data_IF_616330747913
#
_entry.id   IF_616330747913
#
_cell.length_a   1.000
_cell.length_b   1.000
_cell.length_c   1.000
_cell.angle_alpha   90.00
_cell.angle_beta   90.00
_cell.angle_gamma   90.00
#
_symmetry.space_group_name_H-M   'P 1'
#
loop_
_entity.id
_entity.type
_entity.pdbx_description
1 polymer ?
#
# COMPACT_ATOMS: atom_id res chain seq x y z
N UNK A 1 24.28 -17.84 13.86
CA UNK A 1 24.07 -17.49 15.11
C UNK A 1 23.71 -18.26 16.24
N UNK A 2 24.15 -18.12 17.09
CA UNK A 2 24.20 -19.33 18.56
C UNK A 2 23.66 -18.40 19.81
N UNK A 3 22.51 -19.22 20.64
CA UNK A 3 22.51 -18.91 21.76
C UNK A 3 23.63 -18.40 22.73
N UNK A 4 24.49 -19.56 22.12
CA UNK A 4 25.73 -19.71 23.20
C UNK A 4 26.52 -18.53 22.82
N UNK A 5 27.03 -17.95 21.76
CA UNK A 5 28.01 -16.85 21.16
C UNK A 5 27.48 -15.60 22.00
N UNK A 6 25.69 -15.53 22.06
CA UNK A 6 25.06 -13.85 21.99
C UNK A 6 25.37 -12.98 21.13
N UNK A 7 26.62 -13.60 20.05
CA UNK A 7 26.38 -13.24 18.49
C UNK A 7 25.03 -12.30 17.37
N UNK A 8 24.10 -11.97 17.88
CA UNK A 8 23.19 -11.53 17.14
C UNK A 8 22.17 -10.45 18.29
N UNK A 9 22.01 -9.57 17.51
CA UNK A 9 20.74 -8.94 18.25
C UNK A 9 19.64 -9.08 18.66
N UNK A 10 19.55 -8.74 19.92
CA UNK A 10 18.01 -9.28 20.71
C UNK A 10 16.68 -9.05 19.90
N UNK A 11 16.46 -10.06 19.16
CA UNK A 11 15.22 -10.01 17.94
C UNK A 11 13.55 -9.42 19.28
N UNK A 12 13.79 -8.77 19.87
CA UNK A 12 12.93 -8.82 20.82
C UNK A 12 13.10 -6.87 20.92
N UNK A 13 14.35 -6.53 20.95
CA UNK A 13 15.16 -4.86 20.94
C UNK A 13 14.61 -4.46 19.35
N UNK A 14 14.98 -5.46 18.63
CA UNK A 14 14.82 -4.99 17.02
C UNK A 14 13.44 -4.66 16.72
N UNK A 15 12.01 -5.04 17.24
CA UNK A 15 10.94 -5.47 17.10
C UNK A 15 10.27 -4.04 17.92
N UNK A 16 10.93 -3.67 18.90
CA UNK A 16 10.18 -3.02 19.44
C UNK A 16 11.34 -1.06 18.93
N UNK A 17 12.20 -1.35 18.20
CA UNK A 17 12.94 -0.32 17.66
C UNK A 17 12.05 0.02 16.43
N UNK A 18 12.06 -0.87 15.13
CA UNK A 18 11.75 -0.73 14.27
C UNK A 18 10.34 -1.39 13.54
N UNK A 19 9.56 -2.46 14.25
CA UNK A 19 8.44 -2.62 14.91
C UNK A 19 8.69 -4.69 13.92
N UNK A 20 7.52 -4.70 14.23
CA UNK A 20 7.56 -6.26 13.58
C UNK A 20 7.41 -6.89 12.39
N UNK A 21 6.89 -5.62 11.64
CA UNK A 21 6.59 -5.40 9.95
C UNK A 21 7.57 -5.31 9.70
N UNK A 22 8.52 -4.38 10.11
CA UNK A 22 10.08 -4.51 9.25
C UNK A 22 10.33 -5.50 9.48
N UNK A 23 10.68 -6.02 10.04
CA UNK A 23 11.73 -7.37 10.64
C UNK A 23 10.95 -8.64 9.54
N UNK A 24 9.86 -8.88 9.25
CA UNK A 24 9.01 -9.81 8.67
C UNK A 24 9.29 -9.49 6.97
N UNK A 25 9.27 -8.43 6.56
CA UNK A 25 9.91 -8.15 5.48
C UNK A 25 11.02 -7.89 5.05
N UNK A 26 11.87 -7.68 5.56
CA UNK A 26 13.44 -7.66 5.50
C UNK A 26 13.81 -9.25 5.60
N UNK A 27 13.15 -10.13 6.29
CA UNK A 27 13.10 -11.79 6.30
C UNK A 27 12.96 -12.33 4.93
N UNK A 28 11.38 -12.18 4.47
CA UNK A 28 11.19 -12.03 3.21
C UNK A 28 11.73 -11.81 2.05
N UNK A 29 12.67 -10.55 2.34
CA UNK A 29 13.41 -9.96 1.00
C UNK A 29 15.13 -10.29 1.42
N UNK A 30 14.83 -11.04 1.96
CA UNK A 30 16.47 -12.10 2.15
C UNK A 30 16.75 -13.08 1.21
N UNK A 31 18.13 -13.52 0.88
CA UNK A 31 18.27 -14.61 0.56
C UNK A 31 18.30 -16.11 1.38
N UNK A 32 16.97 -15.66 2.41
CA UNK A 32 16.88 -16.74 3.53
C UNK A 32 15.45 -17.44 2.76
N UNK A 33 15.00 -16.95 2.01
CA UNK A 33 14.01 -17.95 1.51
C UNK A 33 14.61 -18.80 0.37
N UNK A 34 15.65 -18.36 -0.25
CA UNK A 34 16.35 -18.93 -1.08
C UNK A 34 17.34 -20.53 -0.31
N UNK A 35 17.18 -20.63 0.47
CA UNK A 35 17.85 -21.66 1.46
C UNK A 35 19.67 -20.90 2.22
N UNK A 36 19.67 -19.85 1.55
CA UNK A 36 21.22 -19.22 1.59
C UNK A 36 21.23 -18.45 2.92
N UNK A 37 22.59 -18.33 3.10
CA UNK A 37 22.73 -17.91 3.96
C UNK A 37 22.85 -16.26 4.31
N UNK A 38 21.95 -15.58 5.63
CA UNK A 38 21.90 -14.96 5.71
C UNK A 38 22.73 -13.87 6.92
N UNK A 39 23.40 -13.20 6.68
CA UNK A 39 24.27 -12.31 7.67
C UNK A 39 23.37 -11.25 8.11
N UNK A 40 22.33 -11.53 9.11
CA UNK A 40 21.27 -10.25 9.72
C UNK A 40 22.30 -9.27 9.96
N UNK A 41 21.39 -8.34 9.39
CA UNK A 41 21.98 -6.74 9.66
C UNK A 41 20.79 -5.88 10.34
N UNK A 42 20.73 -4.95 11.42
CA UNK A 42 19.91 -4.10 11.48
C UNK A 42 19.77 -2.87 10.60
N UNK A 43 21.00 -2.30 9.80
CA UNK A 43 20.51 -1.47 8.74
C UNK A 43 19.62 -1.96 7.84
N UNK A 44 19.86 -3.43 7.86
CA UNK A 44 18.96 -3.57 6.43
C UNK A 44 17.54 -3.19 6.72
N UNK A 45 17.33 -3.58 8.39
CA UNK A 45 15.78 -3.70 8.60
C UNK A 45 15.31 -2.18 8.48
N UNK A 46 16.10 -1.05 8.61
CA UNK A 46 15.94 0.19 8.52
C UNK A 46 15.86 0.85 7.46
N UNK A 47 16.54 0.47 6.49
CA UNK A 47 16.21 0.70 5.17
C UNK A 47 14.79 -0.29 4.28
N UNK A 48 14.19 -1.32 4.37
CA UNK A 48 13.06 -1.47 4.41
C UNK A 48 12.17 -0.40 5.12
N UNK A 49 12.33 0.23 6.17
CA UNK A 49 11.48 0.96 7.04
C UNK A 49 11.25 2.03 6.16
N UNK A 50 12.27 2.66 5.27
CA UNK A 50 12.59 3.85 4.95
C UNK A 50 12.08 4.06 3.16
N UNK A 51 11.64 2.46 2.72
CA UNK A 51 11.94 2.32 1.09
C UNK A 51 10.23 1.79 0.98
N UNK A 52 9.75 1.24 2.05
CA UNK A 52 8.21 0.45 1.81
C UNK A 52 7.27 1.45 3.25
N UNK A 53 7.63 1.57 3.90
CA UNK A 53 7.03 1.89 5.39
C UNK A 53 6.11 3.09 5.11
N UNK A 54 7.41 4.28 5.55
CA UNK A 54 7.79 5.26 5.80
C UNK A 54 7.16 6.26 4.13
N UNK A 55 7.37 6.21 2.70
CA UNK A 55 6.33 6.51 1.44
C UNK A 55 5.01 6.00 1.47
N UNK A 56 4.73 4.76 2.12
CA UNK A 56 3.36 4.68 2.00
C UNK A 56 2.30 5.30 3.41
N UNK A 57 3.15 4.81 4.63
CA UNK A 57 2.48 6.15 5.21
C UNK A 57 2.16 7.61 5.33
N UNK A 58 3.11 8.04 4.64
CA UNK A 58 3.43 9.58 3.69
C UNK A 58 2.01 9.98 2.65
N UNK A 59 1.54 8.48 2.23
CA UNK A 59 0.98 8.51 0.99
C UNK A 59 -0.75 8.38 1.97
N UNK A 60 -0.69 7.81 2.90
CA UNK A 60 -2.14 7.33 3.53
C UNK A 60 -2.25 8.92 4.11
N UNK A 61 -1.00 9.62 4.82
CA UNK A 61 -1.23 10.58 5.21
C UNK A 61 -1.73 12.01 4.33
N UNK A 62 -1.11 11.82 2.78
CA UNK A 62 -1.28 12.89 2.12
C UNK A 62 -3.11 12.60 1.20
N UNK A 63 -3.74 11.07 1.52
CA UNK A 63 -4.63 11.04 1.14
C UNK A 63 -5.83 12.02 2.02
N UNK A 64 -6.08 11.41 3.25
CA UNK A 64 -6.74 11.46 4.67
C UNK A 64 -6.75 13.55 4.68
N UNK A 65 -5.18 13.76 5.33
CA UNK A 65 -5.27 14.98 5.55
C UNK A 65 -5.11 16.19 4.66
N UNK A 66 -4.59 16.19 3.05
CA UNK A 66 -4.13 16.90 2.48
C UNK A 66 -5.31 17.09 1.44
N UNK A 67 -6.37 15.64 0.87
CA UNK A 67 -6.90 15.46 -0.39
C UNK A 67 -8.74 15.82 0.53
N UNK A 68 -8.63 14.54 1.24
CA UNK A 68 -9.95 14.50 1.97
C UNK A 68 -10.70 15.26 2.54
N UNK A 69 -9.68 15.51 3.49
CA UNK A 69 -10.13 16.77 4.44
C UNK A 69 -10.57 18.07 3.86
N UNK A 70 -9.78 18.36 3.40
CA UNK A 70 -10.17 19.53 2.26
C UNK A 70 -11.77 19.43 1.22
N UNK A 71 -11.76 18.00 0.66
CA UNK A 71 -12.97 17.64 0.19
C UNK A 71 -14.04 18.00 1.08
N UNK A 72 -13.94 17.41 2.09
CA UNK A 72 -15.28 17.72 3.14
C UNK A 72 -15.80 18.39 3.68
N UNK A 73 -14.49 19.59 3.95
CA UNK A 73 -14.63 21.50 4.52
C UNK A 73 -15.25 22.19 3.23
N UNK A 74 -15.38 21.88 2.25
CA UNK A 74 -15.37 22.20 0.70
C UNK A 74 -17.01 21.81 0.01
N UNK A 75 -17.37 20.83 -0.08
CA UNK A 75 -18.45 20.25 -0.25
C UNK A 75 -19.82 20.08 1.12
N UNK A 76 -18.75 20.18 2.46
CA UNK A 76 -19.58 19.74 3.39
C UNK A 76 -20.67 18.42 3.53
N UNK A 77 -19.90 17.23 2.91
CA UNK A 77 -20.34 16.11 2.47
C UNK A 77 -19.35 15.14 2.78
N UNK A 78 -19.62 14.73 3.69
CA UNK A 78 -18.98 13.60 3.86
C UNK A 78 -17.81 12.51 2.85
N UNK A 79 -16.55 11.96 2.33
CA UNK A 79 -16.62 11.26 1.18
C UNK A 79 -16.70 10.41 2.00
N UNK A 80 -17.28 9.06 1.04
CA UNK A 80 -17.62 7.99 1.29
C UNK A 80 -17.15 7.24 -0.22
N UNK A 81 -16.31 6.41 -0.21
CA UNK A 81 -16.57 5.45 -1.32
C UNK A 81 -16.65 4.23 -1.06
N UNK A 82 -17.67 3.80 -2.06
CA UNK A 82 -17.96 2.28 -1.92
C UNK A 82 -16.66 1.37 -3.16
N UNK A 83 -16.24 0.53 -2.45
CA UNK A 83 -14.94 -0.24 -3.06
C UNK A 83 -15.18 -1.33 -3.84
N UNK A 84 -16.60 -1.52 -4.28
CA UNK A 84 -17.47 -1.99 -5.29
C UNK A 84 -17.78 -1.43 -6.64
N UNK A 85 -17.63 -0.22 -6.29
CA UNK A 85 -17.62 1.05 -7.41
C UNK A 85 -16.82 1.05 -8.84
N UNK A 86 -17.31 1.13 -9.65
CA UNK A 86 -16.21 0.91 -10.67
C UNK A 86 -15.55 2.40 -10.87
N UNK A 87 -14.58 2.75 -10.68
CA UNK A 87 -14.17 4.11 -10.70
C UNK A 87 -13.87 4.48 -12.07
N UNK A 88 -14.82 5.34 -12.58
CA UNK A 88 -14.82 5.49 -13.87
C UNK A 88 -14.30 7.35 -14.23
N UNK A 89 -12.87 7.40 -14.74
CA UNK A 89 -12.15 8.70 -14.43
C UNK A 89 -11.80 8.70 -15.99
N UNK A 90 -12.03 10.07 -16.43
CA UNK A 90 -11.19 10.57 -18.06
C UNK A 90 -9.64 10.12 -17.68
N UNK A 91 -9.26 10.67 -16.97
CA UNK A 91 -7.55 11.07 -16.76
C UNK A 91 -6.66 9.70 -17.29
N UNK A 92 -5.89 9.70 -17.64
CA UNK A 92 -4.94 8.86 -18.38
C UNK A 92 -3.87 8.59 -17.02
N UNK A 93 -3.78 9.01 -16.25
CA UNK A 93 -3.09 8.86 -14.81
C UNK A 93 -3.36 7.99 -13.89
N UNK A 94 -5.20 8.26 -13.62
CA UNK A 94 -5.44 7.06 -12.98
C UNK A 94 -5.64 5.91 -13.75
N UNK A 95 -5.92 5.73 -15.01
CA UNK A 95 -6.18 4.95 -15.53
C UNK A 95 -5.03 3.76 -15.68
N UNK A 96 -3.90 5.15 -15.56
CA UNK A 96 -2.45 4.37 -15.84
C UNK A 96 -2.28 3.79 -14.08
N UNK A 97 -2.60 4.09 -13.16
CA UNK A 97 -2.26 3.50 -11.31
C UNK A 97 -3.23 2.57 -11.46
N UNK A 98 -4.74 2.65 -11.86
CA UNK A 98 -5.34 1.60 -11.67
C UNK A 98 -4.82 0.30 -12.65
N UNK A 99 -4.29 0.79 -13.94
CA UNK A 99 -3.96 -0.89 -14.44
C UNK A 99 -2.32 -1.24 -13.95
N UNK A 100 -1.23 -0.18 -13.64
CA UNK A 100 -0.46 -0.54 -12.97
C UNK A 100 -0.78 -1.45 -11.62
N UNK A 101 -1.62 -1.41 -10.65
CA UNK A 101 -2.20 -1.90 -9.38
C UNK A 101 -2.53 -3.29 -9.91
N UNK A 102 -3.60 -3.73 -11.05
CA UNK A 102 -4.10 -5.07 -11.85
C UNK A 102 -2.82 -5.51 -11.73
N UNK A 103 -1.81 -5.14 -12.30
CA UNK A 103 -0.83 -5.48 -12.66
C UNK A 103 0.23 -5.80 -12.35
N UNK A 104 0.39 -5.18 -11.14
CA UNK A 104 0.85 -5.99 -9.89
C UNK A 104 0.41 -7.06 -8.91
N UNK A 105 -1.12 -6.61 -8.87
CA UNK A 105 -1.81 -8.07 -8.56
C UNK A 105 -1.36 -9.63 -9.06
N UNK A 106 -1.53 -9.27 -10.25
CA UNK A 106 -1.14 -10.24 -11.23
C UNK A 106 -0.01 -11.56 -11.01
N UNK A 107 1.22 -10.25 -10.88
CA UNK A 107 2.36 -10.50 -10.51
C UNK A 107 2.55 -11.28 -9.08
N UNK A 108 1.91 -10.53 -8.16
CA UNK A 108 1.81 -11.09 -7.15
C UNK A 108 0.98 -12.58 -6.69
N UNK A 109 0.29 -12.82 -7.45
CA UNK A 109 -0.63 -14.04 -7.45
C UNK A 109 0.31 -15.20 -8.55
N UNK A 110 0.96 -14.82 -9.26
CA UNK A 110 1.76 -15.98 -10.10
C UNK A 110 2.83 -16.12 -9.25
N UNK A 111 4.08 -15.18 -8.25
CA UNK A 111 4.79 -15.56 -7.82
C UNK A 111 4.49 -16.32 -6.41
N UNK A 112 3.24 -15.35 -5.47
CA UNK A 112 2.76 -16.90 -4.41
C UNK A 112 2.39 -18.13 -4.88
N UNK A 113 1.50 -18.08 -5.76
CA UNK A 113 1.30 -19.73 -6.67
C UNK A 113 2.62 -20.95 -6.68
N UNK A 114 3.82 -19.42 -6.82
CA UNK A 114 5.28 -20.44 -7.20
C UNK A 114 5.76 -20.19 -5.44
N UNK A 115 5.40 -20.10 -4.69
CA UNK A 115 5.97 -19.74 -3.47
C UNK A 115 7.52 -18.75 -3.26
N UNK A 116 7.84 -17.77 -4.56
CA UNK A 116 8.84 -16.96 -4.66
C UNK A 116 8.58 -15.76 -4.42
N UNK A 117 8.76 -15.94 -2.83
CA UNK A 117 8.53 -14.69 -1.96
C UNK A 117 9.90 -13.46 -2.09
N UNK A 118 10.65 -13.74 -2.22
CA UNK A 118 11.80 -13.15 -2.33
C UNK A 118 11.44 -11.96 -4.02
N UNK A 119 10.68 -12.22 -5.02
CA UNK A 119 10.34 -11.48 -6.01
C UNK A 119 9.42 -10.44 -5.48
N UNK A 120 8.58 -10.18 -4.67
CA UNK A 120 7.60 -9.70 -4.32
C UNK A 120 7.74 -7.90 -3.38
N UNK A 121 8.80 -7.76 -2.85
CA UNK A 121 9.56 -6.86 -1.86
C UNK A 121 10.29 -5.92 -2.75
N UNK A 122 11.04 -6.30 -3.95
CA UNK A 122 11.65 -5.29 -5.00
C UNK A 122 10.14 -4.70 -5.74
N UNK A 123 9.22 -5.88 -6.03
CA UNK A 123 8.57 -5.33 -6.92
C UNK A 123 6.99 -3.87 -6.13
N UNK A 124 6.97 -4.25 -5.00
CA UNK A 124 6.33 -3.75 -4.11
C UNK A 124 7.18 -2.23 -4.13
N UNK A 125 8.32 -2.05 -3.72
CA UNK A 125 9.45 -1.14 -3.71
C UNK A 125 9.33 0.09 -4.67
N UNK A 126 9.26 -0.88 -5.99
CA UNK A 126 9.03 -0.03 -7.24
C UNK A 126 7.32 0.77 -6.91
N UNK A 127 6.64 -0.27 -6.92
CA UNK A 127 4.97 0.23 -7.34
C UNK A 127 5.16 1.72 -6.24
N UNK A 128 5.31 1.15 -5.17
CA UNK A 128 5.44 2.47 -4.05
C UNK A 128 6.11 3.37 -4.61
N UNK A 129 7.14 3.35 -5.02
CA UNK A 129 7.77 4.67 -6.14
C UNK A 129 6.90 5.58 -6.95
N UNK A 130 6.16 4.44 -7.65
CA UNK A 130 5.81 5.13 -8.43
C UNK A 130 4.06 5.92 -8.20
N UNK A 131 3.79 5.22 -6.94
CA UNK A 131 2.45 5.71 -6.25
C UNK A 131 3.00 7.15 -6.02
N UNK A 132 4.28 7.26 -5.34
CA UNK A 132 4.21 8.51 -4.55
C UNK A 132 5.05 9.53 -5.55
N UNK A 133 6.09 8.62 -6.35
CA UNK A 133 6.78 9.77 -6.78
C UNK A 133 6.33 10.37 -8.61
N UNK A 134 5.24 9.79 -8.67
CA UNK A 134 4.90 9.81 -10.33
C UNK A 134 3.35 10.20 -9.81
N UNK A 135 2.70 9.08 -9.42
CA UNK A 135 0.96 9.74 -9.02
C UNK A 135 0.45 11.21 -8.58
N UNK A 136 1.10 10.54 -7.27
CA UNK A 136 0.62 11.72 -6.48
C UNK A 136 1.54 12.56 -6.31
N UNK A 137 2.62 12.87 -6.99
CA UNK A 137 3.91 14.58 -7.03
C UNK A 137 3.15 14.83 -8.36
N UNK A 138 2.69 14.11 -9.51
CA UNK A 138 1.87 15.10 -10.81
C UNK A 138 0.85 15.44 -10.49
N UNK A 139 -0.35 14.25 -9.69
CA UNK A 139 -1.92 14.70 -9.31
C UNK A 139 -2.02 15.70 -8.04
N UNK A 140 -1.02 15.99 -7.57
CA UNK A 140 -1.14 16.89 -6.07
C UNK A 140 -2.28 18.24 -6.09
N UNK A 141 -2.09 18.99 -7.16
CA UNK A 141 -2.84 20.05 -6.96
C UNK A 141 -4.65 19.70 -7.84
N UNK A 142 -4.64 18.61 -8.18
CA UNK A 142 -5.75 18.02 -8.79
C UNK A 142 -6.30 17.45 -7.56
N UNK A 143 -5.93 16.93 -6.27
CA UNK A 143 -5.99 15.95 -5.04
C UNK A 143 -6.59 16.79 -4.37
N UNK A 144 -5.58 18.12 -3.87
CA UNK A 144 -5.90 18.65 -3.44
C UNK A 144 -7.30 19.95 -3.79
N UNK A 145 -7.84 19.76 -4.72
CA UNK A 145 -9.03 20.56 -5.39
C UNK A 145 -8.62 22.27 -5.98
N UNK A 146 -7.43 22.14 -5.86
CA UNK A 146 -6.58 23.62 -6.53
C UNK A 146 -6.69 23.45 -8.01
N UNK A 147 -6.74 22.61 -8.78
CA UNK A 147 -6.45 22.18 -10.30
C UNK A 147 -7.68 21.52 -10.59
N UNK A 148 -8.63 20.90 -9.88
CA UNK A 148 -9.99 20.12 -9.98
C UNK A 148 -10.63 21.10 -11.56
N UNK A 149 -10.91 20.65 -12.65
CA UNK A 149 -11.76 21.21 -13.53
C UNK A 149 -13.08 21.02 -13.03
N UNK A 150 -13.56 19.96 -12.53
CA UNK A 150 -15.03 19.82 -11.67
C UNK A 150 -15.03 18.94 -10.57
N UNK A 151 -16.00 19.03 -9.31
CA UNK A 151 -15.97 18.36 -8.32
C UNK A 151 -16.03 16.94 -8.61
N UNK A 152 -16.76 16.74 -9.43
CA UNK A 152 -16.87 14.63 -10.45
C UNK A 152 -14.93 14.28 -10.21
N UNK A 153 -14.61 15.41 -10.95
CA UNK A 153 -12.98 15.13 -11.03
C UNK A 153 -12.43 15.30 -10.16
N UNK A 154 -12.53 15.89 -8.89
CA UNK A 154 -11.57 15.91 -7.61
C UNK A 154 -12.36 14.61 -7.21
N UNK A 155 -13.12 14.41 -6.75
CA UNK A 155 -13.77 13.03 -6.77
C UNK A 155 -13.57 11.66 -7.10
N UNK A 156 -13.58 11.57 -8.38
CA UNK A 156 -13.20 10.74 -9.37
C UNK A 156 -11.38 10.65 -8.93
N UNK A 157 -10.57 11.28 -8.84
CA UNK A 157 -9.17 11.19 -9.09
C UNK A 157 -9.26 10.65 -7.11
N UNK A 158 -9.90 11.46 -5.97
CA UNK A 158 -9.63 11.14 -4.73
C UNK A 158 -10.45 9.08 -4.51
N UNK A 159 -11.42 8.77 -5.25
CA UNK A 159 -11.89 7.33 -5.21
C UNK A 159 -10.88 6.56 -5.67
N UNK A 160 -10.06 6.78 -6.85
CA UNK A 160 -8.80 6.37 -7.90
C UNK A 160 -7.70 6.13 -6.96
N UNK A 161 -7.17 7.64 -5.99
CA UNK A 161 -6.29 6.65 -5.17
C UNK A 161 -6.82 6.19 -3.51
N UNK A 162 -8.02 6.24 -2.85
CA UNK A 162 -8.63 5.55 -2.14
C UNK A 162 -8.51 4.07 -2.37
N UNK A 163 -8.93 3.92 -3.68
CA UNK A 163 -9.06 2.26 -3.98
C UNK A 163 -7.81 1.53 -4.34
N UNK A 164 -6.73 2.54 -4.45
CA UNK A 164 -5.24 1.91 -4.95
C UNK A 164 -4.88 1.84 -3.81
N UNK A 165 -4.83 2.48 -2.86
CA UNK A 165 -4.32 2.13 -1.31
C UNK A 165 -4.93 1.19 -0.47
N UNK A 166 -6.40 0.92 -0.68
CA UNK A 166 -7.40 -0.45 -0.15
C UNK A 166 -6.51 -1.61 -0.84
N UNK A 167 -6.73 -2.00 -1.85
CA UNK A 167 -6.14 -2.39 -2.99
C UNK A 167 -4.91 -3.02 -2.26
N UNK A 168 -3.50 -2.32 -2.12
CA UNK A 168 -2.53 -2.16 -1.87
C UNK A 168 -2.52 -2.70 -0.15
N UNK A 169 -3.74 -2.68 0.74
CA UNK A 169 -3.93 -3.10 2.65
C UNK A 169 -4.04 -4.74 1.99
N UNK A 170 -5.28 -4.63 1.17
CA UNK A 170 -5.52 -6.40 1.15
C UNK A 170 -4.41 -7.30 0.96
N UNK A 171 -3.52 -6.44 -0.25
CA UNK A 171 -2.59 -7.52 -1.09
C UNK A 171 -1.17 -8.08 0.36
N UNK A 172 -1.32 -6.53 0.96
CA UNK A 172 -0.24 -6.52 2.06
C UNK A 172 -0.01 -7.08 3.51
N UNK A 173 -1.50 -7.20 3.87
CA UNK A 173 -2.07 -8.03 5.06
C UNK A 173 -1.53 -9.45 5.27
N UNK A 174 -1.22 -10.24 4.69
CA UNK A 174 -0.21 -11.29 4.64
C UNK A 174 0.80 -11.18 5.49
N UNK A 175 1.85 -9.89 5.15
CA UNK A 175 3.09 -9.93 4.67
C UNK A 175 3.21 -8.62 6.25
N UNK A 176 2.06 -7.51 5.99
CA UNK A 176 2.71 -6.51 7.19
C UNK A 176 1.60 -6.51 7.84
N UNK A 177 0.59 -7.34 8.75
CA UNK A 177 -0.41 -7.40 9.33
C UNK A 177 -0.45 -6.02 10.53
N UNK A 178 0.25 -5.46 11.27
CA UNK A 178 0.00 -4.57 11.78
C UNK A 178 -0.07 -2.96 11.22
N UNK A 179 0.54 -3.17 9.89
CA UNK A 179 0.79 -1.89 9.52
C UNK A 179 -0.42 -1.79 8.38
N UNK A 180 -0.72 -2.61 7.93
CA UNK A 180 -2.12 -2.89 7.11
C UNK A 180 -3.52 -2.55 7.91
N UNK A 181 -3.32 -3.06 8.93
CA UNK A 181 -4.70 -2.89 9.97
C UNK A 181 -4.54 -1.45 10.22
N UNK A 182 -3.53 -1.30 10.60
CA UNK A 182 -3.51 0.48 11.02
C UNK A 182 -4.20 1.47 9.92
N UNK A 183 -3.65 1.25 8.64
CA UNK A 183 -4.24 1.48 7.39
C UNK A 183 -5.24 1.53 7.41
N UNK A 184 -6.09 0.10 7.62
CA UNK A 184 -6.88 0.07 7.34
C UNK A 184 -8.03 0.93 7.82
N UNK A 185 -8.14 0.75 9.21
CA UNK A 185 -8.71 1.25 10.23
C UNK A 185 -8.82 2.91 9.71
N UNK A 186 -7.80 3.49 9.64
CA UNK A 186 -7.92 5.10 9.23
C UNK A 186 -8.62 5.13 7.63
N UNK A 187 -8.93 4.29 7.34
CA UNK A 187 -9.10 4.19 5.54
C UNK A 187 -11.00 3.84 6.06
N UNK A 188 -11.53 2.95 7.12
CA UNK A 188 -12.91 2.55 7.37
C UNK A 188 -13.85 3.58 7.38
N UNK A 189 -13.38 4.62 7.66
CA UNK A 189 -14.67 5.64 8.08
C UNK A 189 -14.89 6.24 7.00
N UNK A 190 -14.23 6.21 6.05
CA UNK A 190 -14.41 6.26 5.02
C UNK A 190 -14.43 5.36 2.95
N UNK A 191 -14.92 4.41 3.67
CA UNK A 191 -14.91 3.10 2.99
C UNK A 191 -16.99 2.80 3.39
N UNK A 192 -17.59 2.67 2.39
CA UNK A 192 -19.08 2.52 2.54
C UNK A 192 -19.13 0.93 1.89
N UNK A 193 -19.04 -0.24 3.17
CA UNK A 193 -19.11 -1.58 2.36
C UNK A 193 -20.62 -2.25 3.03
N UNK A 194 -21.11 -1.57 1.63
CA UNK A 194 -22.46 -2.15 1.31
C UNK A 194 -22.69 -4.02 1.43
N UNK A 195 -21.85 -4.37 0.46
CA UNK A 195 -21.32 -5.65 0.12
C UNK A 195 -19.97 -6.49 1.39
N UNK A 196 -20.55 -7.61 1.73
CA UNK A 196 -19.19 -8.13 2.00
C UNK A 196 -17.85 -7.92 1.91
N UNK A 197 -17.16 -7.84 2.94
CA UNK A 197 -15.39 -7.93 2.50
C UNK A 197 -14.97 -8.95 1.74
N UNK A 198 -15.78 -10.14 1.98
CA UNK A 198 -15.28 -11.49 0.58
C UNK A 198 -15.29 -11.47 -0.64
N UNK A 199 -16.39 -10.08 -1.15
CA UNK A 199 -16.90 -10.08 -2.57
C UNK A 199 -16.28 -8.85 -2.82
N UNK A 200 -15.38 -7.94 -1.76
CA UNK A 200 -14.58 -7.23 -2.68
C UNK A 200 -14.05 -7.63 -3.53
N UNK A 201 -13.96 -6.72 -4.79
CA UNK A 201 -13.29 -7.60 -6.17
C UNK A 201 -11.13 -7.19 -5.79
N UNK A 202 -11.43 -7.56 -4.95
CA UNK A 202 -9.78 -7.88 -4.77
C UNK A 202 -8.96 -8.43 -6.52
N UNK A 203 -9.52 -7.75 -7.35
CA UNK A 203 -9.04 -8.04 -8.89
C UNK A 203 -9.09 -9.72 -8.91
N UNK A 204 -9.74 -10.55 -8.16
CA UNK A 204 -9.61 -11.94 -8.23
C UNK A 204 -10.72 -13.07 -9.48
N UNK A 205 -11.40 -11.65 -9.65
CA UNK A 205 -12.84 -12.50 -10.41
C UNK A 205 -13.06 -12.09 -11.90
N UNK A 206 -12.27 -10.80 -12.13
CA UNK A 206 -12.49 -10.31 -13.73
C UNK A 206 -11.27 -10.48 -14.71
N UNK A 207 -10.94 -11.43 -15.05
CA UNK A 207 -10.16 -11.90 -16.05
C UNK A 207 -10.53 -12.61 -16.47
N UNK A 208 -11.64 -12.90 -17.64
CA UNK A 208 -11.51 -14.13 -18.39
C UNK A 208 -12.19 -13.26 -19.81
#
# INVERSE_FOLDING_TARGET
MSKRLNNYPDPMKIVKNHGADALRLYLINSPVVRAQNLRFSEAGVRDVVKDVLLPWFNALRFLLECSIQPYETRTRSQFRMNPSDTVCSDNYMDKWILSFTQSLLMFFRQELAAYRLYTVVPRLVKFIDHLVNWYIRMNRRRLKGDSAENEQDWLSALNTLTKVLFQLVCMMAPFTPFFTEFVYQHLRDKLDFSSNLKDLPVGFDHVS
#
